data_IF_626326807561
#
_entry.id   IF_626326807561
#
_cell.length_a   1.000
_cell.length_b   1.000
_cell.length_c   1.000
_cell.angle_alpha   90.00
_cell.angle_beta   90.00
_cell.angle_gamma   90.00
#
_symmetry.space_group_name_H-M   'P 1'
#
loop_
_entity.id
_entity.type
_entity.pdbx_description
1 polymer ?
#
# COMPACT_ATOMS: atom_id res chain seq x y z
N UNK A 1 15.00 -3.07 -13.92
CA UNK A 1 14.79 -1.34 -14.05
C UNK A 1 15.63 -0.60 -13.68
N UNK A 2 16.12 0.36 -13.76
CA UNK A 2 16.85 1.78 -13.95
C UNK A 2 15.71 2.19 -12.51
N UNK A 3 16.90 2.92 -12.03
CA UNK A 3 16.25 3.96 -10.80
C UNK A 3 15.07 4.48 -11.25
N UNK A 4 15.74 5.19 -12.28
CA UNK A 4 14.91 5.84 -12.71
C UNK A 4 13.12 5.54 -13.33
N UNK A 5 13.21 4.21 -13.55
CA UNK A 5 11.85 3.63 -14.22
C UNK A 5 11.09 3.71 -13.08
N UNK A 6 11.81 3.08 -11.65
CA UNK A 6 11.36 2.91 -10.78
C UNK A 6 10.34 3.82 -9.93
N UNK A 7 11.26 5.28 -9.96
CA UNK A 7 10.80 5.99 -9.61
C UNK A 7 9.75 6.58 -10.27
N UNK A 8 9.52 6.33 -11.46
CA UNK A 8 8.60 6.52 -12.59
C UNK A 8 6.88 5.94 -12.39
N UNK A 9 7.82 4.50 -12.32
CA UNK A 9 6.61 3.45 -11.77
C UNK A 9 5.87 3.80 -10.39
N UNK A 10 6.88 3.88 -9.55
CA UNK A 10 5.93 4.30 -8.27
C UNK A 10 5.60 5.68 -8.01
N UNK A 11 5.95 6.67 -8.36
CA UNK A 11 5.05 7.76 -8.34
C UNK A 11 3.96 7.73 -9.46
N UNK A 12 3.92 6.85 -11.06
CA UNK A 12 2.28 6.56 -11.31
C UNK A 12 1.42 6.03 -10.46
N UNK A 13 2.17 4.92 -9.83
CA UNK A 13 1.56 4.23 -8.88
C UNK A 13 0.78 4.91 -7.72
N UNK A 14 1.52 6.17 -7.10
CA UNK A 14 0.76 6.55 -6.10
C UNK A 14 -0.43 7.34 -7.10
N UNK A 15 -0.55 8.05 -8.15
CA UNK A 15 -1.27 8.91 -8.86
C UNK A 15 -2.22 8.11 -8.82
N UNK A 16 -2.24 6.80 -9.55
CA UNK A 16 -3.56 5.69 -9.39
C UNK A 16 -4.18 5.18 -8.08
N UNK A 17 -3.31 5.10 -6.95
CA UNK A 17 -3.86 5.26 -5.47
C UNK A 17 -4.92 6.47 -5.06
N UNK A 18 -4.25 7.17 -5.14
CA UNK A 18 -4.82 8.52 -5.06
C UNK A 18 -6.63 8.80 -6.01
N UNK A 19 -6.41 8.18 -7.00
CA UNK A 19 -7.64 7.98 -7.92
C UNK A 19 -8.44 7.40 -7.37
N UNK A 20 -7.95 6.52 -6.88
CA UNK A 20 -8.96 4.97 -6.46
C UNK A 20 -9.53 5.08 -5.44
N UNK A 21 -8.62 6.09 -4.37
CA UNK A 21 -8.94 6.21 -3.10
C UNK A 21 -9.30 7.45 -2.51
N UNK A 22 -9.66 8.56 -3.76
CA UNK A 22 -10.43 9.78 -3.66
C UNK A 22 -9.21 11.11 -3.01
N UNK A 23 -8.10 10.65 -2.89
CA UNK A 23 -7.52 11.71 -2.43
C UNK A 23 -6.92 12.78 -3.31
N UNK A 24 -7.53 13.53 -2.77
CA UNK A 24 -7.70 14.75 -4.10
C UNK A 24 -6.23 16.13 -2.98
N UNK A 25 -5.43 15.94 -2.40
CA UNK A 25 -4.65 16.66 -1.56
C UNK A 25 -3.06 15.99 -2.25
N UNK A 26 -2.44 17.07 -2.58
CA UNK A 26 -1.08 16.93 -3.23
C UNK A 26 0.04 17.24 -1.68
N UNK A 27 -0.47 17.63 -0.54
CA UNK A 27 0.39 17.64 0.21
C UNK A 27 0.17 16.28 1.14
N UNK A 28 -0.87 15.67 0.64
CA UNK A 28 -0.53 13.96 1.57
C UNK A 28 0.44 12.72 0.83
N UNK A 29 0.98 13.49 -0.26
CA UNK A 29 2.09 13.01 -1.01
C UNK A 29 2.91 11.81 -0.24
N UNK A 30 3.66 12.34 0.40
CA UNK A 30 4.44 11.82 1.24
C UNK A 30 3.95 10.40 1.82
N UNK A 31 2.56 10.80 2.52
CA UNK A 31 2.13 10.09 3.85
C UNK A 31 1.38 9.27 3.12
N UNK A 32 1.13 8.99 1.52
CA UNK A 32 0.51 8.16 0.65
C UNK A 32 1.66 7.18 0.46
N UNK A 33 2.66 7.84 0.05
CA UNK A 33 3.95 6.94 -0.33
C UNK A 33 4.51 6.16 0.75
N UNK A 34 4.78 6.88 2.03
CA UNK A 34 4.97 6.00 3.17
C UNK A 34 4.08 4.54 3.38
N UNK A 35 2.84 5.01 3.40
CA UNK A 35 1.53 3.76 3.40
C UNK A 35 1.73 2.98 1.76
N UNK A 36 2.27 3.18 0.81
CA UNK A 36 2.52 2.45 -0.43
C UNK A 36 3.45 1.39 -0.05
N UNK A 37 4.72 2.18 0.41
CA UNK A 37 5.81 1.29 0.70
C UNK A 37 5.79 0.05 2.03
N UNK A 38 5.06 0.66 3.36
CA UNK A 38 4.85 -0.19 4.03
C UNK A 38 3.85 -1.07 3.51
N UNK A 39 2.88 -1.14 2.61
CA UNK A 39 2.20 -2.08 2.07
C UNK A 39 3.03 -3.34 1.21
N UNK A 40 4.15 -2.51 0.88
CA UNK A 40 4.71 -3.11 -0.24
C UNK A 40 5.58 -4.11 0.68
N UNK A 41 6.18 -3.57 2.14
CA UNK A 41 6.96 -4.72 2.52
C UNK A 41 6.55 -5.92 3.04
N UNK A 42 5.22 -5.69 3.80
CA UNK A 42 4.59 -6.68 3.79
C UNK A 42 4.36 -7.59 3.47
N UNK A 43 3.71 -7.02 2.25
CA UNK A 43 3.07 -8.18 1.24
C UNK A 43 4.15 -8.69 0.50
N UNK A 44 5.83 -8.36 0.64
CA UNK A 44 6.75 -9.18 0.28
C UNK A 44 7.12 -9.96 1.24
N UNK A 45 6.90 -10.10 2.75
CA UNK A 45 7.30 -10.78 3.73
C UNK A 45 6.33 -11.92 3.56
N UNK A 46 5.08 -12.22 3.12
CA UNK A 46 4.50 -13.20 2.88
C UNK A 46 3.90 -13.76 1.50
N UNK A 47 4.28 -12.61 1.03
CA UNK A 47 3.95 -13.53 -0.22
C UNK A 47 5.49 -13.82 -0.93
N UNK A 48 5.31 -15.51 -1.17
CA UNK A 48 6.53 -15.89 -2.14
C UNK A 48 6.87 -15.19 -3.48
N UNK A 49 8.39 -14.57 -3.85
CA UNK A 49 8.19 -14.12 -5.03
C UNK A 49 7.46 -12.34 -5.28
N UNK A 50 6.71 -12.16 -4.60
CA UNK A 50 6.53 -10.65 -4.53
C UNK A 50 7.40 -10.01 -5.42
N UNK A 51 7.16 -8.89 -6.40
CA UNK A 51 7.45 -8.17 -6.92
C UNK A 51 6.58 -6.89 -7.03
N UNK A 52 6.89 -5.92 -6.39
CA UNK A 52 6.31 -4.43 -6.52
C UNK A 52 5.95 -3.75 -7.74
N UNK A 53 7.18 -4.02 -8.24
CA UNK A 53 7.27 -3.70 -9.97
C UNK A 53 6.16 -4.49 -11.01
N UNK A 54 5.98 -5.40 -10.81
CA UNK A 54 5.14 -6.48 -11.24
C UNK A 54 4.08 -7.05 -10.71
N UNK A 55 2.82 -5.86 -10.48
CA UNK A 55 2.04 -6.52 -9.48
C UNK A 55 0.70 -7.20 -10.42
N UNK A 56 0.23 -8.27 -10.11
CA UNK A 56 -1.29 -8.64 -10.53
C UNK A 56 -1.81 -7.93 -10.26
N UNK A 57 -3.52 -7.80 -11.04
CA UNK A 57 -3.99 -6.95 -11.00
C UNK A 57 -4.81 -7.22 -9.34
N UNK A 58 -5.00 -8.66 -9.15
CA UNK A 58 -5.06 -8.90 -7.37
C UNK A 58 -4.80 -8.13 -6.68
N UNK A 59 -3.45 -8.18 -6.50
CA UNK A 59 -2.13 -7.80 -5.78
C UNK A 59 -2.75 -5.97 -6.37
N UNK A 60 -2.65 -5.70 -7.36
CA UNK A 60 -2.92 -3.87 -7.07
C UNK A 60 -4.20 -3.78 -6.34
N UNK A 61 -5.34 -4.25 -6.63
CA UNK A 61 -6.81 -3.70 -5.91
C UNK A 61 -6.22 -4.28 -4.47
N UNK A 62 -5.55 -5.05 -3.89
CA UNK A 62 -5.17 -4.81 -2.87
C UNK A 62 -4.00 -4.30 -2.05
N UNK A 63 -3.21 -3.49 -2.74
CA UNK A 63 -2.39 -2.37 -2.50
C UNK A 63 -3.38 -1.29 -2.55
N UNK A 64 -4.24 -1.25 -3.44
CA UNK A 64 -5.09 -0.09 -3.00
C UNK A 64 -5.85 0.44 -2.26
N UNK A 65 -6.46 -0.96 -1.62
CA UNK A 65 -7.44 -1.33 -1.11
C UNK A 65 -6.57 -0.92 0.72
N UNK A 66 -5.61 -1.20 0.37
CA UNK A 66 -4.90 -1.12 1.92
C UNK A 66 -4.56 0.21 2.26
N UNK A 67 -3.74 0.64 0.64
CA UNK A 67 -3.55 2.18 1.15
C UNK A 67 -4.56 3.23 1.14
N UNK A 68 -6.27 3.05 0.82
CA UNK A 68 -7.29 3.30 1.31
C UNK A 68 -7.69 3.53 2.65
N UNK A 69 -7.62 1.92 3.14
CA UNK A 69 -7.97 2.16 4.47
C UNK A 69 -7.06 2.81 5.41
N UNK A 70 -5.43 2.68 5.25
CA UNK A 70 -4.46 3.47 6.02
C UNK A 70 -4.64 4.90 6.02
N UNK A 71 -5.04 5.67 4.77
CA UNK A 71 -5.37 7.02 4.55
C UNK A 71 -6.51 6.96 5.33
N UNK A 72 -7.53 6.33 5.25
CA UNK A 72 -9.14 7.00 5.67
C UNK A 72 -8.60 7.25 7.28
N UNK A 73 -7.77 6.16 7.82
CA UNK A 73 -7.68 6.23 9.40
C UNK A 73 -6.65 7.17 9.57
N UNK A 74 -5.92 7.55 9.27
CA UNK A 74 -4.21 8.21 9.28
C UNK A 74 -3.78 8.71 10.29
N UNK A 75 -4.76 9.34 10.92
CA UNK A 75 -4.75 10.29 12.15
C UNK A 75 -4.48 8.88 13.38
N UNK A 76 -4.95 7.70 13.20
CA UNK A 76 -4.50 6.72 14.76
C UNK A 76 -3.08 6.34 13.84
N UNK A 77 -2.32 6.47 12.54
CA UNK A 77 -1.21 6.31 12.66
C UNK A 77 -0.03 7.40 12.66
N UNK A 78 -0.42 8.68 12.99
CA UNK A 78 0.32 9.83 12.85
C UNK A 78 1.50 9.53 12.41
N UNK A 79 1.13 9.18 11.01
CA UNK A 79 2.97 9.42 9.82
C UNK A 79 3.80 8.22 10.49
N UNK A 80 3.79 7.56 11.10
CA UNK A 80 4.69 7.03 11.52
C UNK A 80 4.62 5.61 10.66
N UNK A 81 6.17 5.60 10.44
CA UNK A 81 6.25 3.98 8.95
C UNK A 81 5.84 3.14 9.76
N UNK A 82 6.12 2.80 11.37
CA UNK A 82 6.09 1.31 12.36
C UNK A 82 4.87 1.46 12.28
N UNK A 83 4.24 1.94 12.79
CA UNK A 83 3.07 2.27 13.26
C UNK A 83 1.61 1.59 11.72
N UNK A 84 2.24 2.13 10.48
CA UNK A 84 1.83 2.09 9.52
C UNK A 84 1.69 0.82 8.83
N UNK A 85 3.04 -0.07 9.44
CA UNK A 85 3.44 -1.57 9.14
C UNK A 85 2.93 -2.30 9.63
N UNK A 86 2.70 -1.72 10.79
CA UNK A 86 1.94 -3.04 11.75
C UNK A 86 0.30 -2.72 11.67
N UNK A 87 -0.26 -2.08 11.08
CA UNK A 87 -1.71 -1.74 10.99
C UNK A 87 -2.19 -2.67 9.00
N UNK A 88 -1.09 -2.53 8.04
CA UNK A 88 -0.99 -3.14 6.95
C UNK A 88 -0.76 -5.28 7.38
N UNK A 89 0.33 -5.43 8.45
CA UNK A 89 0.35 -6.65 8.93
C UNK A 89 -0.71 -7.28 9.69
N UNK A 90 -1.69 -6.54 10.33
CA UNK A 90 -2.99 -6.99 10.63
C UNK A 90 -4.07 -7.25 9.82
N UNK A 91 -3.82 -5.92 8.25
CA UNK A 91 -4.74 -6.30 7.51
C UNK A 91 -4.74 -7.70 6.22
N UNK A 92 -3.57 -7.57 6.23
CA UNK A 92 -2.91 -8.94 5.61
C UNK A 92 -3.38 -10.23 6.52
N UNK A 93 -3.15 -10.23 7.62
CA UNK A 93 -3.25 -11.31 8.67
C UNK A 93 -4.84 -11.34 8.08
N UNK A 94 -5.92 -10.87 8.26
CA UNK A 94 -7.07 -10.66 8.17
C UNK A 94 -7.24 -11.28 7.08
N UNK A 95 -7.01 -11.21 5.74
CA UNK A 95 -7.54 -11.53 4.47
C UNK A 95 -6.76 -13.23 3.81
N UNK A 96 -5.65 -12.98 5.34
CA UNK A 96 -5.20 -14.54 4.69
C UNK A 96 -5.56 -15.91 5.80
N UNK A 97 -5.63 -14.78 6.91
CA UNK A 97 -6.64 -16.03 7.91
C UNK A 97 -7.64 -16.25 8.10
N UNK A 98 -8.48 -14.84 7.94
CA UNK A 98 -9.66 -14.68 8.20
C UNK A 98 -11.06 -14.38 7.14
N UNK A 99 -10.35 -14.01 5.70
CA UNK A 99 -11.28 -13.56 4.90
C UNK A 99 -11.69 -14.58 4.53
N UNK A 100 -11.66 -15.74 4.33
CA UNK A 100 -11.64 -17.13 3.47
C UNK A 100 -12.50 -17.78 4.42
N UNK A 101 -12.90 -17.41 5.46
CA UNK A 101 -13.78 -18.05 6.39
C UNK A 101 -15.01 -17.69 6.26
N UNK A 102 -15.73 -17.34 5.58
CA UNK A 102 -17.24 -17.25 5.71
C UNK A 102 -18.26 -17.94 5.51
#
# INVERSE_FOLDING_TARGET
MTDEEKKEYKTKLIEECKKYDHIDYDDDEDIVEIMLEATFEEMSDLIPDFDPYKLTFRQRLLVFSFVKELYDNREKYQKDAKSVTNAVSSMLLKEIYGGGRE
#
